data_IF_870216078907
#
_entry.id   IF_870216078907
#
_cell.length_a   1.000
_cell.length_b   1.000
_cell.length_c   1.000
_cell.angle_alpha   90.00
_cell.angle_beta   90.00
_cell.angle_gamma   90.00
#
_symmetry.space_group_name_H-M   'P 1'
#
loop_
_entity.id
_entity.type
_entity.pdbx_description
1 polymer ?
#
# COMPACT_ATOMS: atom_id res chain seq x y z
N UNK A 1 -20.41 -26.04 6.83
CA UNK A 1 -19.27 -25.46 7.97
C UNK A 1 -19.08 -24.02 7.37
N UNK A 2 -19.41 -23.09 7.72
CA UNK A 2 -19.00 -21.64 6.90
C UNK A 2 -17.15 -21.16 7.82
N UNK A 3 -16.11 -21.42 6.73
CA UNK A 3 -14.76 -21.32 7.14
C UNK A 3 -15.22 -19.78 7.60
N UNK A 4 -15.38 -19.36 8.29
CA UNK A 4 -14.92 -17.79 8.67
C UNK A 4 -13.09 -17.92 8.37
N UNK A 5 -12.87 -16.89 7.43
CA UNK A 5 -11.63 -16.19 6.84
C UNK A 5 -11.41 -15.32 8.21
N UNK A 6 -10.78 -15.34 8.94
CA UNK A 6 -10.25 -14.60 9.64
C UNK A 6 -8.80 -13.77 9.21
N UNK A 7 -9.15 -12.88 8.80
CA UNK A 7 -7.89 -12.03 7.92
C UNK A 7 -6.70 -11.78 9.00
N UNK A 8 -5.71 -12.30 9.12
CA UNK A 8 -4.66 -11.63 9.68
C UNK A 8 -4.37 -10.11 9.81
N UNK A 9 -3.52 -9.85 10.15
CA UNK A 9 -2.99 -7.71 10.21
C UNK A 9 -2.69 -7.77 9.11
N UNK A 10 -1.65 -8.57 8.52
CA UNK A 10 -1.05 -8.21 6.86
C UNK A 10 -2.05 -7.86 6.31
N UNK A 11 -3.19 -8.98 6.04
CA UNK A 11 -3.90 -9.17 5.00
C UNK A 11 -4.93 -7.92 5.20
N UNK A 12 -5.17 -7.48 6.11
CA UNK A 12 -6.31 -6.45 6.65
C UNK A 12 -5.75 -4.98 6.10
N UNK A 13 -4.45 -5.18 6.50
CA UNK A 13 -3.78 -3.53 5.97
C UNK A 13 -3.70 -3.50 4.37
N UNK A 14 -3.62 -4.33 3.42
CA UNK A 14 -3.56 -4.80 1.85
C UNK A 14 -5.00 -4.42 1.83
N UNK A 15 -6.01 -5.14 2.43
CA UNK A 15 -7.09 -4.42 2.28
C UNK A 15 -7.69 -3.11 2.49
N UNK A 16 -6.86 -2.21 3.16
CA UNK A 16 -6.79 -1.11 3.49
C UNK A 16 -6.23 -0.06 1.95
N UNK A 17 -5.06 -0.94 1.03
CA UNK A 17 -4.96 -0.10 0.16
C UNK A 17 -5.45 -0.40 -1.36
N UNK A 18 -6.43 -1.25 -1.07
CA UNK A 18 -7.39 -1.65 -2.02
C UNK A 18 -8.82 -0.73 -1.90
N UNK A 19 -9.10 -0.98 -0.84
CA UNK A 19 -10.42 -0.26 -0.43
C UNK A 19 -10.57 0.90 0.70
N UNK A 20 -9.74 2.12 0.25
CA UNK A 20 -9.62 3.04 1.45
C UNK A 20 -10.70 3.26 1.98
N UNK A 21 -11.75 3.88 1.98
CA UNK A 21 -13.25 4.05 2.10
C UNK A 21 -13.64 3.11 3.00
N UNK A 22 -13.43 2.09 2.95
CA UNK A 22 -13.88 0.99 4.23
C UNK A 22 -12.91 1.20 5.38
N UNK A 23 -12.06 1.76 5.27
CA UNK A 23 -11.02 1.92 6.66
C UNK A 23 -10.72 3.30 6.93
N UNK A 24 -11.27 4.47 6.59
CA UNK A 24 -11.12 5.74 7.22
C UNK A 24 -10.77 6.49 6.59
N UNK A 25 -10.22 6.05 5.37
CA UNK A 25 -9.44 6.48 4.26
C UNK A 25 -7.60 6.56 4.14
N UNK A 26 -6.95 7.25 3.71
CA UNK A 26 -5.63 6.85 3.81
C UNK A 26 -5.03 7.43 4.55
N UNK A 27 -5.34 8.39 5.51
CA UNK A 27 -4.72 9.02 6.55
C UNK A 27 -4.88 7.88 7.58
N UNK A 28 -5.72 6.98 8.02
CA UNK A 28 -5.56 5.60 9.06
C UNK A 28 -4.85 4.72 8.01
N UNK A 29 -4.98 4.50 6.93
CA UNK A 29 -4.01 3.43 6.22
C UNK A 29 -2.81 3.53 6.92
N UNK A 30 -2.34 5.25 6.64
CA UNK A 30 -1.49 5.53 6.73
C UNK A 30 -0.79 5.36 8.45
N UNK A 31 -1.11 5.76 8.94
CA UNK A 31 -0.97 5.84 10.56
C UNK A 31 -1.29 4.38 11.11
N UNK A 32 -1.67 3.41 10.76
CA UNK A 32 -1.79 1.92 11.24
C UNK A 32 -0.14 1.01 10.34
N UNK A 33 -0.34 1.50 9.27
CA UNK A 33 0.85 1.13 8.83
C UNK A 33 2.27 1.52 9.70
N UNK A 34 2.56 2.88 9.66
CA UNK A 34 3.50 3.66 10.95
C UNK A 34 3.62 3.06 12.22
N UNK A 35 2.15 2.76 13.04
CA UNK A 35 2.54 2.09 14.03
C UNK A 35 2.34 0.56 14.37
N UNK A 36 2.08 -0.01 12.83
CA UNK A 36 2.43 -1.54 13.01
C UNK A 36 3.65 -2.20 12.38
N UNK A 37 4.19 -1.20 11.46
CA UNK A 37 5.12 -1.81 10.29
C UNK A 37 6.03 -3.00 10.88
N UNK A 38 6.71 -2.68 12.39
CA UNK A 38 7.82 -3.45 13.21
C UNK A 38 7.10 -4.35 13.86
N UNK A 39 5.77 -4.75 13.31
CA UNK A 39 5.17 -6.06 14.47
C UNK A 39 4.96 -6.81 13.10
N UNK A 40 4.89 -6.63 12.11
CA UNK A 40 4.06 -7.40 10.71
C UNK A 40 5.20 -8.41 10.28
N UNK A 41 4.63 -9.43 9.34
CA UNK A 41 5.67 -10.39 8.63
C UNK A 41 5.11 -9.26 7.49
N UNK A 42 6.80 -8.80 7.14
CA UNK A 42 6.90 -7.91 5.99
C UNK A 42 6.69 -8.85 4.43
N UNK A 43 7.58 -10.04 4.90
CA UNK A 43 7.32 -10.92 3.29
C UNK A 43 6.38 -11.76 2.97
N UNK A 44 5.22 -12.02 4.05
CA UNK A 44 3.88 -11.90 3.92
C UNK A 44 2.74 -10.74 3.44
N UNK A 45 3.41 -9.90 3.28
CA UNK A 45 2.40 -8.20 3.46
C UNK A 45 3.19 -8.38 1.59
N UNK A 46 3.99 -8.90 1.28
CA UNK A 46 5.03 -8.69 -0.30
C UNK A 46 4.45 -9.98 -0.59
N UNK A 47 4.30 -11.46 -0.27
CA UNK A 47 3.68 -12.41 -1.07
C UNK A 47 2.16 -12.25 -1.13
N UNK A 48 1.39 -12.08 -0.24
CA UNK A 48 0.18 -11.37 -0.45
C UNK A 48 0.01 -10.18 -1.68
N UNK A 49 0.52 -8.94 -1.35
CA UNK A 49 0.42 -7.87 -2.53
C UNK A 49 0.83 -8.48 -3.92
N UNK A 50 1.54 -9.39 -4.22
CA UNK A 50 2.47 -9.71 -5.41
C UNK A 50 1.25 -11.01 -5.88
N UNK A 51 0.51 -11.89 -5.24
CA UNK A 51 -0.33 -12.40 -5.59
C UNK A 51 -1.98 -11.91 -6.47
N UNK A 52 -2.10 -10.13 -5.67
CA UNK A 52 -3.17 -9.68 -5.72
C UNK A 52 -3.49 -9.12 -7.31
N UNK A 53 -2.26 -8.00 -7.36
CA UNK A 53 -2.13 -7.07 -8.28
C UNK A 53 -1.00 -6.11 -8.32
N UNK A 54 -0.55 -5.96 -9.56
CA UNK A 54 0.49 -5.43 -10.05
C UNK A 54 0.19 -3.18 -8.95
N UNK A 55 -0.73 -2.57 -9.22
CA UNK A 55 -0.85 -1.83 -9.01
C UNK A 55 -0.94 -1.71 -7.10
N UNK A 56 -1.16 -2.99 -6.63
CA UNK A 56 -1.38 -3.56 -5.24
C UNK A 56 -0.18 -3.41 -4.37
N UNK A 57 0.82 -4.00 -5.35
CA UNK A 57 2.21 -4.13 -5.15
C UNK A 57 3.16 -2.55 -5.13
N UNK A 58 2.60 -1.86 -5.79
CA UNK A 58 3.18 -0.39 -6.07
C UNK A 58 2.63 0.42 -5.12
N UNK A 59 1.35 0.33 -4.81
CA UNK A 59 0.63 0.51 -3.63
C UNK A 59 1.55 0.96 -2.11
N UNK A 60 2.00 -0.68 -2.02
CA UNK A 60 2.68 -1.17 -0.77
C UNK A 60 3.89 -0.82 -0.56
N UNK A 61 4.19 -1.24 -2.34
CA UNK A 61 6.06 -0.41 -1.89
C UNK A 61 6.34 1.51 -1.53
N UNK A 62 5.46 2.20 -2.05
CA UNK A 62 5.16 3.41 -1.60
C UNK A 62 4.94 3.36 -0.48
N UNK A 63 3.95 2.76 0.32
CA UNK A 63 3.65 3.07 1.64
C UNK A 63 5.06 2.74 2.66
N UNK A 64 5.60 1.31 2.39
CA UNK A 64 6.41 0.85 3.26
C UNK A 64 7.80 1.87 3.13
N UNK A 65 7.87 2.64 1.97
CA UNK A 65 9.12 3.50 2.07
C UNK A 65 9.13 4.36 2.60
N UNK A 66 7.64 5.05 2.57
CA UNK A 66 7.31 6.14 3.73
C UNK A 66 7.29 5.60 5.58
N UNK A 67 7.33 4.81 5.50
CA UNK A 67 7.51 4.41 7.19
C UNK A 67 8.99 4.02 7.21
N UNK A 68 9.63 3.87 6.18
CA UNK A 68 10.97 3.79 6.50
C UNK A 68 11.12 2.35 6.86
N UNK A 69 10.79 1.17 5.80
CA UNK A 69 11.40 -0.33 5.40
C UNK A 69 12.58 -0.41 4.36
N UNK A 70 13.57 -1.33 4.66
CA UNK A 70 14.79 -0.95 4.25
C UNK A 70 14.44 -1.21 2.49
N UNK A 71 15.36 -0.39 1.83
CA UNK A 71 15.44 -0.62 0.16
C UNK A 71 15.73 -2.64 0.07
N UNK A 72 16.27 -3.69 0.52
CA UNK A 72 16.40 -4.92 0.15
C UNK A 72 15.19 -5.51 0.14
N UNK A 73 14.26 -4.96 1.23
CA UNK A 73 12.60 -6.07 1.19
C UNK A 73 12.03 -5.14 0.56
N UNK A 74 12.11 -3.86 0.09
CA UNK A 74 11.64 -3.31 -1.15
C UNK A 74 11.84 -3.34 -2.95
N UNK A 75 12.91 -3.82 -2.71
CA UNK A 75 13.21 -4.77 -4.36
C UNK A 75 12.13 -5.84 -4.83
N UNK A 76 11.20 -6.28 -4.02
CA UNK A 76 10.57 -7.47 -4.66
C UNK A 76 9.27 -6.88 -5.30
N UNK A 77 8.96 -5.35 -4.71
CA UNK A 77 7.64 -4.68 -5.06
C UNK A 77 8.05 -3.97 -6.07
N UNK A 78 9.36 -3.08 -6.01
CA UNK A 78 9.45 -2.04 -7.01
C UNK A 78 9.71 -2.94 -8.38
N UNK A 79 10.44 -4.05 -8.53
CA UNK A 79 10.61 -5.03 -9.81
C UNK A 79 9.66 -4.99 -10.55
N UNK A 80 8.21 -5.17 -10.09
CA UNK A 80 6.97 -5.49 -10.05
C UNK A 80 6.44 -4.81 -11.34
N UNK A 81 6.19 -5.74 -13.06
CA UNK A 81 6.33 -4.37 -14.09
C UNK A 81 4.95 -4.49 -13.99
N UNK A 82 5.02 -2.44 -14.41
CA UNK A 82 3.95 -2.07 -14.53
C UNK A 82 3.57 -0.71 -15.47
N UNK A 83 3.22 -1.02 -16.51
CA UNK A 83 2.54 0.28 -17.66
C UNK A 83 2.19 1.59 -17.19
N UNK A 84 2.66 2.40 -17.25
CA UNK A 84 1.74 3.59 -16.81
C UNK A 84 1.53 4.55 -15.33
N UNK A 85 1.61 5.49 -15.10
CA UNK A 85 0.96 5.63 -13.75
C UNK A 85 0.12 5.71 -13.21
N UNK A 86 -0.77 4.72 -11.79
CA UNK A 86 -1.58 4.53 -11.43
C UNK A 86 -1.93 5.93 -10.12
N UNK A 87 -3.12 5.66 -9.87
CA UNK A 87 -3.54 6.79 -8.80
C UNK A 87 -3.01 5.64 -7.32
N UNK A 88 -2.69 6.28 -6.51
CA UNK A 88 -2.05 5.99 -5.10
C UNK A 88 -3.71 6.12 -4.36
N UNK A 89 -4.88 7.47 -4.61
CA UNK A 89 -5.93 7.08 -4.14
C UNK A 89 -7.01 6.42 -4.99
N UNK A 90 -7.69 5.43 -5.45
CA UNK A 90 -8.42 4.97 -6.54
C UNK A 90 -10.07 6.20 -6.18
N UNK A 91 -10.06 6.88 -5.38
CA UNK A 91 -11.22 7.34 -4.79
C UNK A 91 -10.91 9.13 -4.89
N UNK A 92 -9.77 9.82 -4.96
CA UNK A 92 -9.40 11.16 -5.51
C UNK A 92 -8.76 10.94 -6.94
N UNK A 93 -8.79 12.30 -7.18
CA UNK A 93 -8.84 13.22 -8.58
C UNK A 93 -7.85 12.52 -8.67
N UNK A 94 -7.14 12.74 -10.26
CA UNK A 94 -6.07 12.20 -10.98
C UNK A 94 -5.12 13.28 -11.27
N UNK A 95 -4.41 13.61 -9.86
CA UNK A 95 -4.09 15.02 -9.61
C UNK A 95 -2.49 14.57 -8.01
N UNK A 96 -1.96 15.47 -8.58
CA UNK A 96 -0.65 15.22 -7.65
C UNK A 96 0.70 14.60 -8.01
N UNK A 97 2.22 14.80 -7.65
CA UNK A 97 3.02 14.59 -8.53
C UNK A 97 3.22 12.66 -8.83
N UNK A 98 4.23 12.76 -9.65
CA UNK A 98 4.47 10.94 -10.18
C UNK A 98 5.90 10.68 -9.41
N UNK A 99 5.44 10.03 -8.66
CA UNK A 99 6.29 8.95 -8.17
C UNK A 99 6.85 7.90 -8.96
N UNK A 100 8.11 7.94 -9.82
CA UNK A 100 9.00 7.23 -11.05
C UNK A 100 9.13 5.83 -10.53
N UNK A 101 9.60 6.08 -9.02
CA UNK A 101 9.76 4.29 -8.62
C UNK A 101 9.06 3.71 -8.36
N UNK A 102 7.59 3.98 -7.49
CA UNK A 102 6.20 3.07 -7.63
C UNK A 102 5.33 3.15 -8.52
N UNK A 103 5.93 3.88 -10.17
CA UNK A 103 4.33 4.17 -11.13
C UNK A 103 3.48 4.75 -10.50
N UNK A 104 3.80 5.57 -9.36
CA UNK A 104 2.30 6.09 -9.10
C UNK A 104 2.24 7.79 -8.84
N UNK A 105 1.01 8.40 -8.95
CA UNK A 105 0.53 9.23 -9.27
C UNK A 105 -0.30 9.58 -7.91
N UNK A 106 0.58 10.43 -6.54
CA UNK A 106 0.69 10.74 -5.27
C UNK A 106 -0.58 11.48 -5.39
N UNK A 107 -1.99 11.14 -5.27
CA UNK A 107 -2.90 12.40 -5.32
C UNK A 107 -3.67 12.40 -3.71
N UNK A 108 -3.10 12.06 -3.16
CA UNK A 108 -3.61 12.23 -1.52
C UNK A 108 -3.92 13.78 -1.44
N UNK A 109 -4.89 14.55 -0.45
CA UNK A 109 -4.78 15.68 0.11
C UNK A 109 -3.48 15.94 0.89
N UNK A 110 -3.62 17.36 0.18
CA UNK A 110 -1.48 17.79 0.90
C UNK A 110 -1.80 17.90 2.38
N UNK A 111 -2.57 17.47 3.05
CA UNK A 111 -2.38 17.38 4.76
C UNK A 111 -2.28 16.26 5.18
N UNK A 112 -2.06 15.35 4.71
CA UNK A 112 -1.91 13.57 5.32
C UNK A 112 -0.81 13.46 6.36
N UNK A 113 0.39 14.43 5.82
CA UNK A 113 1.72 14.19 6.50
C UNK A 113 1.87 15.14 7.59
N UNK A 114 1.63 14.87 9.10
CA UNK A 114 2.15 15.64 9.72
C UNK A 114 2.70 15.37 10.62
#
# INVERSE_FOLDING_TARGET
>A
EVKVTITDPERTLIDGLISPKHFGGWAEIYSAFESHISSLDLAKMIDYSLRLDAVIAKRLGWIMEKVGVGASILRRLEDVPIKGYRVLDSTGPRKGACNKRWMIQENLPGRMFR
#
